data_IF_634282729524
#
_entry.id   IF_634282729524
#
_cell.length_a   1.000
_cell.length_b   1.000
_cell.length_c   1.000
_cell.angle_alpha   90.00
_cell.angle_beta   90.00
_cell.angle_gamma   90.00
#
_symmetry.space_group_name_H-M   'P 1'
#
loop_
_entity.id
_entity.type
_entity.pdbx_description
1 polymer ?
#
# COMPACT_ATOMS: atom_id res chain seq x y z
N UNK A 1 25.58 -5.22 5.25
CA UNK A 1 24.84 -4.49 4.47
C UNK A 1 25.03 -5.30 2.95
N UNK A 2 23.76 -5.92 2.39
CA UNK A 2 24.04 -6.22 0.82
C UNK A 2 23.21 -5.15 0.14
N UNK A 3 23.50 -5.39 -1.00
CA UNK A 3 22.62 -4.61 -2.27
C UNK A 3 21.19 -4.46 -1.84
N UNK A 4 20.87 -5.48 -1.39
CA UNK A 4 19.44 -5.65 -1.44
C UNK A 4 18.85 -5.18 -0.39
N UNK A 5 19.29 -5.65 0.75
CA UNK A 5 18.77 -4.33 2.24
C UNK A 5 19.14 -3.03 1.98
N UNK A 6 20.15 -2.41 1.03
CA UNK A 6 20.29 -1.27 1.09
C UNK A 6 19.01 -0.40 -0.14
N UNK A 7 18.57 -1.25 -1.15
CA UNK A 7 17.37 -1.11 -1.79
C UNK A 7 16.17 -0.83 -1.35
N UNK A 8 16.23 -2.06 -0.21
CA UNK A 8 14.59 -2.05 0.41
C UNK A 8 14.79 -0.50 1.06
N UNK A 9 15.87 -0.13 1.70
CA UNK A 9 15.81 1.07 2.78
C UNK A 9 15.54 2.12 1.72
N UNK A 10 16.16 2.24 0.80
CA UNK A 10 16.17 3.40 -0.11
C UNK A 10 14.36 3.12 -0.33
N UNK A 11 14.05 2.31 -1.19
CA UNK A 11 12.84 2.21 -2.22
C UNK A 11 11.82 2.73 -0.52
N UNK A 12 11.97 2.50 0.73
CA UNK A 12 11.09 2.30 1.72
C UNK A 12 10.97 4.23 2.11
N UNK A 13 12.24 4.77 2.46
CA UNK A 13 12.41 6.09 2.12
C UNK A 13 11.82 7.22 1.61
N UNK A 14 12.41 6.40 0.45
CA UNK A 14 12.31 7.55 -1.05
C UNK A 14 10.02 7.53 -0.98
N UNK A 15 10.07 6.30 -1.28
CA UNK A 15 8.14 6.06 -1.61
C UNK A 15 7.47 6.63 -0.74
N UNK A 16 8.00 6.71 0.49
CA UNK A 16 7.24 7.53 1.88
C UNK A 16 7.27 8.55 1.58
N UNK A 17 8.41 9.44 1.53
CA UNK A 17 8.88 10.47 1.99
C UNK A 17 8.80 11.80 0.44
N UNK A 18 8.81 10.96 -0.79
CA UNK A 18 8.37 11.73 -1.98
C UNK A 18 6.92 12.16 -1.98
N UNK A 19 6.07 11.30 -1.38
CA UNK A 19 4.56 11.53 -1.88
C UNK A 19 4.21 12.65 -0.46
N UNK A 20 4.86 12.16 0.87
CA UNK A 20 4.10 13.18 2.31
C UNK A 20 4.99 14.37 2.14
N UNK A 21 5.74 14.67 1.35
CA UNK A 21 6.40 16.04 0.84
C UNK A 21 5.89 16.85 -0.60
N UNK A 22 5.91 16.29 -1.41
CA UNK A 22 5.00 16.40 -2.98
C UNK A 22 3.75 17.01 -2.99
N UNK A 23 2.85 15.79 -1.84
CA UNK A 23 1.29 16.20 -2.32
C UNK A 23 0.79 17.41 -1.61
N UNK A 24 1.26 17.42 -0.23
CA UNK A 24 1.16 19.08 0.28
C UNK A 24 1.86 20.36 -0.59
N UNK A 25 2.88 20.37 -0.90
CA UNK A 25 3.69 21.22 -1.65
C UNK A 25 2.85 21.50 -3.12
N UNK A 26 2.04 20.75 -3.60
CA UNK A 26 1.71 20.57 -4.95
C UNK A 26 -0.43 20.93 -4.20
N UNK A 27 -0.68 20.78 -3.22
CA UNK A 27 -2.22 21.31 -2.40
C UNK A 27 -1.91 22.63 -2.39
N UNK A 28 -0.86 22.99 -1.83
CA UNK A 28 -0.77 24.67 -1.49
C UNK A 28 -0.87 25.17 -2.73
N UNK A 29 0.13 25.12 -3.71
CA UNK A 29 0.77 25.51 -5.10
C UNK A 29 -0.85 25.49 -6.13
N UNK A 30 -2.21 24.70 -5.39
CA UNK A 30 -3.63 24.53 -6.46
C UNK A 30 -2.69 23.92 -7.62
N UNK A 31 -1.60 22.85 -7.84
CA UNK A 31 -1.84 22.02 -8.69
C UNK A 31 -2.14 21.07 -8.62
N UNK A 32 -2.85 20.36 -8.01
CA UNK A 32 -3.52 19.49 -7.63
C UNK A 32 -4.46 19.63 -7.07
N UNK A 33 -5.95 18.65 -7.47
CA UNK A 33 -7.25 19.14 -6.76
C UNK A 33 -7.14 19.22 -5.06
N UNK A 34 -8.27 19.72 -4.84
CA UNK A 34 -8.32 20.04 -3.36
C UNK A 34 -8.21 18.65 -2.47
N UNK A 35 -9.10 17.77 -2.86
CA UNK A 35 -10.05 16.77 -2.56
C UNK A 35 -8.55 15.42 -2.32
N UNK A 36 -7.58 15.66 -3.13
CA UNK A 36 -6.43 14.48 -3.07
C UNK A 36 -5.86 15.15 -1.60
N UNK A 37 -5.24 16.02 -1.16
CA UNK A 37 -4.36 15.75 0.15
C UNK A 37 -5.77 15.23 1.48
N UNK A 38 -6.47 15.32 1.85
CA UNK A 38 -7.47 14.93 2.72
C UNK A 38 -7.65 13.35 2.54
N UNK A 39 -7.48 12.86 1.12
CA UNK A 39 -8.05 11.89 0.48
C UNK A 39 -6.55 10.80 1.14
N UNK A 40 -5.15 11.24 0.50
CA UNK A 40 -4.09 10.84 1.07
C UNK A 40 -4.06 10.67 2.58
N UNK A 41 -4.49 11.43 3.58
CA UNK A 41 -4.47 11.15 4.84
C UNK A 41 -5.49 10.14 5.00
N UNK A 42 -6.74 9.97 4.71
CA UNK A 42 -8.00 8.96 5.15
C UNK A 42 -7.27 7.66 4.49
N UNK A 43 -6.47 7.86 3.37
CA UNK A 43 -5.54 6.35 2.82
C UNK A 43 -4.86 5.95 3.41
N UNK A 44 -4.10 6.39 4.36
CA UNK A 44 -2.25 6.81 5.33
C UNK A 44 -3.64 5.95 6.35
N UNK A 45 -4.51 6.11 7.09
CA UNK A 45 -5.14 5.41 8.55
C UNK A 45 -5.45 4.54 7.84
N UNK A 46 -5.87 4.37 6.72
CA UNK A 46 -6.58 2.88 6.28
C UNK A 46 -5.37 2.11 6.13
N UNK A 47 -4.36 2.15 5.40
CA UNK A 47 -3.01 0.96 5.61
C UNK A 47 -2.80 0.88 6.91
N UNK A 48 -2.47 2.00 7.63
CA UNK A 48 -2.03 1.71 8.81
C UNK A 48 -3.00 0.75 9.94
N UNK A 49 -4.28 0.92 9.96
CA UNK A 49 -5.28 0.32 10.86
C UNK A 49 -5.24 -1.29 10.48
N UNK A 50 -5.59 -0.53 8.66
CA UNK A 50 -5.76 -2.14 8.32
C UNK A 50 -4.79 -3.38 7.62
N UNK A 51 -3.47 -2.90 7.89
CA UNK A 51 -2.51 -4.11 8.12
C UNK A 51 -1.15 -3.50 8.73
N UNK A 52 -0.56 -2.75 8.13
CA UNK A 52 0.58 -2.05 8.54
C UNK A 52 0.95 -2.01 9.89
N UNK A 53 0.14 -1.74 11.02
CA UNK A 53 0.72 -1.95 12.60
C UNK A 53 0.43 -3.20 13.25
N UNK A 54 -0.71 -4.06 12.36
CA UNK A 54 -0.72 -5.84 12.95
C UNK A 54 0.67 -6.07 12.34
N UNK A 55 1.23 -6.22 10.78
CA UNK A 55 1.78 -6.85 10.45
C UNK A 55 3.15 -6.45 11.04
N UNK A 56 3.42 -4.82 11.32
CA UNK A 56 4.77 -4.26 11.55
C UNK A 56 5.14 -4.87 13.24
N UNK A 57 3.89 -4.98 14.21
CA UNK A 57 4.00 -5.77 15.59
C UNK A 57 3.64 -7.52 15.97
N UNK A 58 3.42 -7.72 14.92
CA UNK A 58 2.81 -9.43 15.13
C UNK A 58 2.01 -9.43 16.05
N UNK A 59 1.05 -8.73 16.44
CA UNK A 59 -0.46 -8.47 17.25
C UNK A 59 -0.94 -9.74 17.44
N UNK A 60 -1.41 -10.44 16.39
CA UNK A 60 -2.12 -11.81 16.52
C UNK A 60 -1.58 -12.62 15.60
N UNK A 61 -1.05 -13.84 16.17
CA UNK A 61 -0.92 -15.30 15.41
C UNK A 61 0.72 -14.99 14.49
N UNK A 62 1.22 -14.02 14.78
CA UNK A 62 2.32 -13.93 13.12
C UNK A 62 3.28 -13.44 14.10
N UNK A 63 4.67 -12.94 13.29
CA UNK A 63 5.97 -12.43 13.81
C UNK A 63 6.06 -11.08 13.60
N UNK A 64 6.60 -10.39 14.19
CA UNK A 64 6.88 -8.86 14.38
C UNK A 64 7.80 -8.80 13.06
N UNK A 65 7.77 -7.45 12.55
CA UNK A 65 8.67 -7.07 11.94
C UNK A 65 10.62 -6.98 12.44
N UNK A 66 10.57 -7.02 13.64
CA UNK A 66 11.47 -7.28 14.11
C UNK A 66 12.06 -8.39 14.21
N UNK A 67 11.40 -9.61 14.12
CA UNK A 67 11.93 -11.22 13.85
C UNK A 67 12.04 -11.18 12.45
N UNK A 68 11.07 -10.50 11.63
CA UNK A 68 11.11 -11.47 10.57
C UNK A 68 12.37 -10.76 9.56
N UNK A 69 12.85 -9.83 10.09
CA UNK A 69 14.01 -8.92 8.62
C UNK A 69 15.45 -9.27 9.37
N UNK A 70 16.90 -9.42 8.85
CA UNK A 70 17.57 -9.07 9.64
C UNK A 70 18.07 -7.51 10.18
N UNK A 71 18.91 -7.94 11.87
CA UNK A 71 19.33 -6.73 12.72
C UNK A 71 19.57 -5.43 11.91
N UNK A 72 20.29 -5.39 10.69
CA UNK A 72 21.20 -4.26 10.08
C UNK A 72 19.93 -3.36 9.46
N UNK A 73 18.23 -3.75 8.97
CA UNK A 73 17.06 -3.52 8.97
C UNK A 73 16.20 -3.02 9.82
N UNK A 74 16.58 -3.75 11.30
CA UNK A 74 15.60 -3.10 12.03
C UNK A 74 16.83 -1.64 12.91
N UNK A 75 18.17 -1.54 12.33
CA UNK A 75 18.88 0.00 13.01
C UNK A 75 18.32 0.82 11.52
N UNK A 76 18.17 0.37 10.58
CA UNK A 76 17.82 1.44 9.46
C UNK A 76 16.86 1.90 9.36
N UNK A 77 15.90 0.83 9.62
CA UNK A 77 14.43 1.14 9.62
C UNK A 77 13.28 0.98 11.21
N UNK A 78 13.98 1.69 11.85
CA UNK A 78 13.32 1.56 13.29
C UNK A 78 11.81 0.70 13.37
N UNK A 79 11.40 -0.20 13.97
CA UNK A 79 10.49 -0.78 14.43
C UNK A 79 9.09 0.18 14.16
N UNK A 80 8.83 1.13 15.06
CA UNK A 80 8.33 1.99 15.61
C UNK A 80 8.00 3.52 14.27
N UNK A 81 9.08 3.51 13.22
CA UNK A 81 8.73 4.07 12.25
C UNK A 81 8.18 3.41 10.75
N UNK A 82 8.81 1.99 11.16
CA UNK A 82 8.37 1.12 9.72
C UNK A 82 7.17 1.03 9.41
N UNK A 83 6.03 0.71 10.40
CA UNK A 83 4.41 0.94 10.40
C UNK A 83 4.17 2.39 9.19
N UNK A 84 4.92 3.31 9.90
CA UNK A 84 4.70 4.74 9.41
C UNK A 84 5.02 4.95 8.02
N UNK A 85 5.77 4.18 7.96
CA UNK A 85 6.76 4.67 6.59
C UNK A 85 6.36 3.98 5.44
N UNK A 86 5.87 2.49 6.37
CA UNK A 86 5.19 1.75 4.45
C UNK A 86 3.59 2.30 4.72
N UNK A 87 2.81 2.30 5.43
CA UNK A 87 1.74 3.36 5.54
C UNK A 87 1.21 4.28 5.04
N UNK A 88 3.05 5.18 4.59
CA UNK A 88 2.95 6.67 4.10
C UNK A 88 3.34 6.21 2.11
N UNK A 89 4.19 5.34 1.98
CA UNK A 89 4.29 4.60 0.68
C UNK A 89 3.20 4.16 0.15
N UNK A 90 2.21 3.04 1.03
CA UNK A 90 0.92 2.24 0.40
C UNK A 90 -0.17 3.90 -0.15
N UNK A 91 -0.83 4.54 0.79
CA UNK A 91 -1.36 5.76 0.54
C UNK A 91 -1.02 6.17 -0.47
N UNK A 92 0.61 6.54 -0.64
CA UNK A 92 0.73 7.87 -1.42
C UNK A 92 1.35 6.94 -2.89
N UNK A 93 2.92 6.36 -2.70
CA UNK A 93 3.04 6.29 -4.27
C UNK A 93 1.81 5.03 -4.53
N UNK A 94 1.63 4.00 -3.95
CA UNK A 94 0.90 3.13 -4.53
C UNK A 94 -0.60 3.36 -4.82
N UNK A 95 -1.51 4.30 -3.88
CA UNK A 95 -2.97 4.23 -3.73
C UNK A 95 -2.94 5.50 -4.71
N UNK A 96 -2.29 6.80 -4.10
CA UNK A 96 -2.46 8.06 -5.43
C UNK A 96 -1.72 8.13 -6.47
N UNK A 97 -0.36 7.24 -6.71
CA UNK A 97 0.03 7.30 -7.78
C UNK A 97 -0.61 5.84 -8.04
N UNK A 98 -0.84 5.11 -8.36
CA UNK A 98 -1.34 4.13 -9.19
C UNK A 98 -3.11 5.08 -9.75
N UNK A 99 -3.82 5.80 -8.84
CA UNK A 99 -4.65 6.40 -9.18
C UNK A 99 -4.32 7.62 -10.76
N UNK A 100 -3.23 7.59 -10.31
CA UNK A 100 -2.80 8.85 -10.95
C UNK A 100 -2.23 8.19 -12.93
N UNK A 101 -1.94 6.98 -12.35
CA UNK A 101 -1.25 6.35 -13.53
C UNK A 101 -2.85 5.68 -14.47
N UNK A 102 -3.91 5.65 -13.73
CA UNK A 102 -4.76 5.18 -14.08
C UNK A 102 -5.52 6.34 -14.73
N UNK A 103 -5.71 7.41 -13.93
CA UNK A 103 -6.23 8.73 -14.64
C UNK A 103 -5.53 9.29 -15.82
N UNK A 104 -3.98 8.64 -16.46
CA UNK A 104 -3.35 8.73 -17.54
C UNK A 104 -3.89 7.79 -18.09
N UNK A 105 -4.06 6.39 -17.67
CA UNK A 105 -4.29 5.40 -18.75
C UNK A 105 -5.56 5.89 -19.75
N UNK A 106 -6.38 6.61 -18.67
CA UNK A 106 -8.06 6.86 -19.27
C UNK A 106 -7.97 8.27 -20.11
N UNK A 107 -6.81 8.55 -20.22
CA UNK A 107 -6.90 9.81 -21.09
C UNK A 107 -7.27 10.84 -20.60
N UNK A 108 -6.85 10.90 -19.36
CA UNK A 108 -7.00 12.14 -18.34
C UNK A 108 -8.61 12.60 -18.43
N UNK A 109 -9.31 11.45 -18.72
CA UNK A 109 -10.99 11.91 -18.19
C UNK A 109 -11.42 11.48 -16.64
N UNK A 110 -12.10 12.95 -16.08
CA UNK A 110 -12.54 12.49 -14.78
C UNK A 110 -13.86 11.47 -14.71
N UNK A 111 -14.27 10.98 -15.88
CA UNK A 111 -15.76 10.51 -15.56
C UNK A 111 -15.83 9.14 -15.10
N UNK A 112 -14.71 8.38 -15.23
CA UNK A 112 -14.10 7.52 -14.58
C UNK A 112 -14.26 6.84 -13.53
N UNK A 113 -14.24 8.01 -12.66
CA UNK A 113 -13.62 8.26 -11.16
C UNK A 113 -15.25 8.42 -10.59
N UNK A 114 -16.19 9.44 -11.04
CA UNK A 114 -17.51 9.37 -10.21
C UNK A 114 -18.40 8.44 -10.08
N UNK A 115 -18.28 7.19 -10.68
CA UNK A 115 -19.12 5.99 -10.37
C UNK A 115 -18.47 5.04 -11.03
N UNK A 116 -19.02 3.99 -10.30
CA UNK A 116 -18.41 2.30 -9.90
C UNK A 116 -18.38 2.15 -11.60
N UNK A 117 -17.26 1.73 -12.21
CA UNK A 117 -17.27 1.05 -13.20
C UNK A 117 -16.21 -0.18 -13.60
N UNK A 118 -16.24 -1.52 -13.70
CA UNK A 118 -15.92 -2.39 -12.98
C UNK A 118 -14.41 -2.29 -14.35
N UNK A 119 -14.31 -1.91 -15.29
CA UNK A 119 -13.06 -1.65 -16.02
C UNK A 119 -12.12 -0.92 -15.17
N UNK A 120 -12.57 0.52 -13.74
CA UNK A 120 -11.56 1.08 -13.42
C UNK A 120 -11.47 0.13 -12.48
N UNK A 121 -12.13 -0.55 -11.88
CA UNK A 121 -11.59 -1.78 -10.80
C UNK A 121 -11.15 -2.47 -11.23
N UNK A 122 -10.69 -3.05 -12.43
CA UNK A 122 -9.82 -4.48 -12.80
C UNK A 122 -8.90 -3.48 -13.48
N UNK A 123 -8.59 -2.55 -13.59
CA UNK A 123 -7.38 -1.61 -13.74
C UNK A 123 -6.66 -1.56 -12.48
N UNK A 124 -7.28 -0.88 -11.73
CA UNK A 124 -6.86 -0.62 -9.92
C UNK A 124 -6.76 -1.86 -9.43
N UNK A 125 -7.42 -3.14 -9.88
CA UNK A 125 -6.76 -4.20 -8.99
C UNK A 125 -5.31 -4.89 -9.48
N UNK A 126 -5.57 -4.67 -10.79
CA UNK A 126 -4.57 -5.29 -11.39
C UNK A 126 -3.26 -4.91 -11.28
N UNK A 127 -3.41 -3.56 -10.80
CA UNK A 127 -2.09 -2.40 -10.88
C UNK A 127 -2.10 -3.05 -9.29
N UNK A 128 -2.50 -2.88 -8.23
CA UNK A 128 -2.26 -3.03 -6.68
C UNK A 128 -1.74 -4.34 -6.66
N UNK A 129 -2.36 -5.56 -7.17
CA UNK A 129 -2.07 -6.60 -6.91
C UNK A 129 -0.71 -7.09 -7.83
N UNK A 130 -0.62 -6.26 -9.26
CA UNK A 130 0.89 -6.66 -9.59
C UNK A 130 1.85 -5.72 -8.91
N UNK A 131 1.77 -4.58 -8.30
CA UNK A 131 2.65 -4.29 -7.77
C UNK A 131 2.88 -4.89 -6.46
N UNK A 132 2.11 -5.62 -5.90
CA UNK A 132 2.20 -6.17 -4.85
C UNK A 132 3.42 -7.50 -5.20
N UNK A 133 2.97 -7.94 -5.45
CA UNK A 133 3.62 -8.99 -6.38
C UNK A 133 5.47 -8.78 -6.64
N UNK A 134 5.52 -7.63 -7.36
CA UNK A 134 6.68 -6.92 -7.73
C UNK A 134 7.41 -6.42 -5.81
N UNK A 135 6.94 -5.99 -5.16
CA UNK A 135 7.01 -5.56 -3.70
C UNK A 135 7.62 -7.01 -3.22
N UNK A 136 6.88 -7.92 -3.18
CA UNK A 136 7.07 -9.49 -2.57
C UNK A 136 8.48 -9.72 -3.32
N UNK A 137 8.16 -9.61 -4.37
CA UNK A 137 9.20 -10.36 -5.14
C UNK A 137 10.66 -9.89 -4.81
N UNK A 138 10.95 -8.35 -4.82
CA UNK A 138 12.38 -8.05 -5.14
C UNK A 138 12.49 -7.03 -3.98
N UNK A 139 11.47 -7.22 -2.77
CA UNK A 139 11.80 -6.04 -1.70
C UNK A 139 12.02 -6.71 -0.20
N UNK A 140 10.76 -7.91 -0.55
CA UNK A 140 10.74 -8.41 0.54
C UNK A 140 10.40 -9.52 0.68
N UNK A 141 11.16 -10.48 -0.02
CA UNK A 141 10.95 -11.79 -0.68
C UNK A 141 11.49 -12.86 1.30
N UNK A 142 12.73 -11.95 1.40
CA UNK A 142 13.27 -11.85 3.28
C UNK A 142 12.17 -11.81 4.45
N UNK A 143 11.37 -10.96 4.38
CA UNK A 143 10.43 -10.62 4.92
C UNK A 143 9.14 -11.29 5.05
N UNK A 144 8.69 -12.00 3.77
CA UNK A 144 7.52 -12.85 3.53
C UNK A 144 7.85 -14.01 3.25
N UNK A 145 8.73 -14.73 3.58
CA UNK A 145 9.06 -16.13 3.20
C UNK A 145 8.03 -17.20 4.35
N UNK A 146 7.82 -18.21 3.90
CA UNK A 146 7.34 -19.29 4.08
C UNK A 146 7.21 -19.52 6.14
N UNK A 147 8.17 -19.26 6.38
CA UNK A 147 8.77 -19.05 7.57
C UNK A 147 8.15 -17.98 8.11
N UNK A 148 7.97 -16.99 7.99
CA UNK A 148 7.68 -16.15 8.42
C UNK A 148 6.47 -15.35 8.53
N UNK A 149 5.34 -16.10 9.51
CA UNK A 149 3.94 -15.55 9.36
C UNK A 149 3.74 -14.71 9.36
N UNK A 150 2.83 -13.66 8.60
CA UNK A 150 2.37 -12.42 8.76
C UNK A 150 1.43 -12.43 9.95
N UNK A 151 1.28 -11.66 10.73
CA UNK A 151 0.20 -11.57 11.68
C UNK A 151 -1.73 -11.17 11.05
N UNK A 152 -2.40 -11.79 11.61
CA UNK A 152 -3.58 -11.43 11.33
C UNK A 152 -3.89 -9.87 11.18
N UNK A 153 -4.43 -9.17 10.19
CA UNK A 153 -5.02 -8.22 10.21
C UNK A 153 -6.32 -8.04 10.19
N UNK A 154 -7.38 -6.54 9.60
CA UNK A 154 -8.32 -5.93 9.28
C UNK A 154 -8.55 -6.35 7.80
N UNK A 155 -7.39 -6.16 7.32
CA UNK A 155 -7.74 -6.25 5.50
C UNK A 155 -6.67 -7.45 5.23
N UNK A 156 -6.01 -8.52 6.15
CA UNK A 156 -5.82 -9.41 5.95
C UNK A 156 -6.62 -10.77 6.86
N UNK A 157 -7.91 -10.80 6.90
CA UNK A 157 -8.64 -11.37 7.46
C UNK A 157 -7.99 -12.94 8.32
N UNK A 158 -8.15 -13.63 7.03
CA UNK A 158 -7.71 -15.34 7.08
C UNK A 158 -6.46 -15.08 7.99
N UNK A 159 -5.81 -14.27 8.05
CA UNK A 159 -4.45 -14.66 8.75
C UNK A 159 -3.99 -15.84 8.76
N UNK A 160 -2.77 -16.15 9.13
CA UNK A 160 -1.69 -17.42 9.18
C UNK A 160 -2.37 -18.65 9.20
N UNK A 161 -3.74 -18.68 9.16
CA UNK A 161 -4.42 -20.00 9.85
C UNK A 161 -5.08 -20.51 8.30
N UNK A 162 -5.00 -19.20 7.29
CA UNK A 162 -5.76 -19.39 5.94
C UNK A 162 -4.42 -18.87 5.44
N UNK A 163 -3.46 -19.65 4.70
CA UNK A 163 -2.26 -18.58 4.01
C UNK A 163 -1.80 -19.94 3.08
N UNK A 164 -2.02 -20.51 1.86
CA UNK A 164 -1.64 -20.90 1.16
C UNK A 164 -0.40 -20.29 0.43
N UNK A 165 0.36 -20.93 0.00
CA UNK A 165 1.38 -20.44 -1.46
C UNK A 165 0.59 -20.25 -2.43
N UNK A 166 0.84 -19.26 -3.23
CA UNK A 166 0.16 -19.26 -4.59
C UNK A 166 1.43 -19.01 -5.66
N UNK A 167 2.63 -18.57 -5.60
CA UNK A 167 3.59 -18.95 -6.20
C UNK A 167 5.10 -19.27 -6.06
N UNK A 168 6.25 -20.05 -6.12
CA UNK A 168 7.47 -20.33 -5.56
C UNK A 168 8.02 -19.85 -6.70
N UNK A 169 9.39 -19.06 -6.91
CA UNK A 169 10.65 -19.03 -7.99
C UNK A 169 11.31 -18.68 -7.52
N UNK A 170 12.52 -19.50 -7.63
CA UNK A 170 14.14 -18.97 -7.05
C UNK A 170 14.32 -18.93 -5.62
N UNK A 171 13.63 -19.69 -4.51
CA UNK A 171 13.57 -19.25 -2.96
C UNK A 171 12.44 -18.31 -2.71
N UNK A 172 11.87 -17.57 -3.64
CA UNK A 172 11.10 -16.32 -3.28
C UNK A 172 9.53 -16.80 -3.40
N UNK A 173 8.94 -17.00 -2.23
CA UNK A 173 7.49 -17.14 -2.28
C UNK A 173 6.12 -16.08 -2.20
N UNK A 174 5.50 -16.52 -3.04
CA UNK A 174 4.57 -15.22 -3.08
C UNK A 174 3.24 -16.02 -2.09
N UNK A 175 2.81 -15.32 -1.14
CA UNK A 175 1.79 -16.28 0.25
C UNK A 175 0.19 -15.59 -0.44
N UNK A 176 -0.88 -16.05 0.25
CA UNK A 176 -1.92 -15.68 0.04
C UNK A 176 -2.54 -14.87 0.16
N UNK A 177 -2.10 -14.34 1.82
CA UNK A 177 -2.02 -13.29 3.04
C UNK A 177 -1.67 -11.73 2.54
N UNK A 178 -0.68 -12.15 1.88
CA UNK A 178 -0.22 -10.83 1.30
C UNK A 178 -0.28 -9.89 0.64
N UNK A 179 -1.46 -10.74 -0.29
CA UNK A 179 -2.02 -10.10 -0.82
C UNK A 179 -3.64 -9.66 -0.81
N UNK A 180 -3.97 -9.83 0.34
CA UNK A 180 -5.85 -10.00 0.73
C UNK A 180 -5.43 -8.62 0.99
N UNK A 181 -4.78 -8.25 1.57
CA UNK A 181 -4.60 -5.95 1.80
C UNK A 181 -5.06 -5.43 0.79
N UNK A 182 -4.49 -6.08 -0.63
CA UNK A 182 -4.36 -5.22 -1.62
C UNK A 182 -6.26 -5.38 -2.84
N UNK A 183 -6.07 -6.68 -2.59
CA UNK A 183 -7.69 -7.35 -2.40
C UNK A 183 -8.94 -6.31 -2.13
N UNK A 184 -8.79 -6.37 -0.78
CA UNK A 184 -9.73 -5.57 -0.36
C UNK A 184 -9.41 -4.03 -0.28
N UNK A 185 -8.06 -3.79 -0.27
CA UNK A 185 -8.07 -2.25 -0.31
C UNK A 185 -8.40 -1.59 -1.55
N UNK A 186 -8.41 -2.47 -2.74
CA UNK A 186 -8.50 -2.28 -4.08
C UNK A 186 -10.28 -1.09 -4.31
N UNK A 187 -11.35 -2.16 -3.63
CA UNK A 187 -12.45 -1.51 -3.81
C UNK A 187 -12.91 -0.69 -2.92
N UNK A 188 -12.04 -0.52 -1.82
CA UNK A 188 -12.43 0.56 -0.34
C UNK A 188 -11.46 1.75 -1.24
N UNK A 189 -10.24 1.99 -1.73
CA UNK A 189 -10.20 2.63 -2.38
C UNK A 189 -11.04 3.57 -3.41
N UNK A 190 -11.38 2.88 -4.39
CA UNK A 190 -12.23 3.42 -5.24
C UNK A 190 -13.77 3.89 -5.04
N UNK A 191 -14.20 3.04 -4.21
CA UNK A 191 -15.24 3.82 -3.61
C UNK A 191 -14.94 5.13 -2.32
N UNK A 192 -13.92 5.20 -1.75
CA UNK A 192 -13.53 6.09 -1.15
C UNK A 192 -13.15 7.59 -2.08
N UNK A 193 -13.07 7.25 -3.22
CA UNK A 193 -12.88 8.08 -4.34
C UNK A 193 -14.08 8.89 -4.90
N UNK A 194 -15.09 7.75 -5.07
CA UNK A 194 -16.35 7.94 -5.71
C UNK A 194 -16.97 9.18 -4.43
N UNK A 195 -16.89 8.96 -3.23
CA UNK A 195 -17.74 9.55 -2.02
C UNK A 195 -16.79 11.10 -1.77
N UNK A 196 -14.87 10.83 -2.16
CA UNK A 196 -14.86 12.00 -2.08
C UNK A 196 -14.96 12.98 -3.14
N UNK A 197 -14.93 12.29 -4.20
CA UNK A 197 -15.37 13.50 -5.54
C UNK A 197 -17.14 14.08 -5.41
N UNK A 198 -17.99 13.25 -4.93
CA UNK A 198 -19.48 13.33 -4.24
C UNK A 198 -19.44 14.76 -3.52
N UNK A 199 -18.73 14.31 -2.70
CA UNK A 199 -18.92 15.45 -1.45
C UNK A 199 -17.73 16.83 -2.07
N UNK A 200 -17.10 16.64 -3.06
CA UNK A 200 -16.57 17.94 -3.48
C UNK A 200 -17.54 18.62 -4.82
N UNK A 201 -18.43 17.87 -5.37
CA UNK A 201 -19.07 18.53 -6.46
C UNK A 201 -20.74 19.45 -5.40
N UNK A 202 -20.67 18.94 -4.28
CA UNK A 202 -21.94 19.13 -3.47
C UNK A 202 -21.44 20.51 -2.75
N UNK A 203 -19.98 20.71 -2.43
CA UNK A 203 -19.63 22.11 -1.92
C UNK A 203 -19.78 23.32 -2.63
N UNK A 204 -20.48 22.93 -4.14
CA UNK A 204 -19.64 24.18 -5.23
C UNK A 204 -21.05 24.68 -5.50
N UNK A 205 -22.05 23.92 -4.78
CA UNK A 205 -23.32 24.65 -4.99
C UNK A 205 -23.83 25.64 -3.93
#
# INVERSE_FOLDING_TARGET
MTFEQLRLVIVVYSSSIIPLVLIPILHVRNVIPKWVLPFYVRLFFICAIGWEIWFNYGFVAGDSVGVRRADILNQLIPVHLNWVLNSLADAGAICCGGLFLAWLILGRKSEGFKTWRWSMFGLLLVGFIGQNIIVEMYLYHDQLSVDKPLSWAPLAPTGPWFNPLLWEYDGRSIMFQSQLPWLIMTPLVYLELIRTLKSSSSERL
#
